data_IF_480578840906
#
_entry.id   IF_480578840906
#
_cell.length_a   1.000
_cell.length_b   1.000
_cell.length_c   1.000
_cell.angle_alpha   90.00
_cell.angle_beta   90.00
_cell.angle_gamma   90.00
#
_symmetry.space_group_name_H-M   'P 1'
#
loop_
_entity.id
_entity.type
_entity.pdbx_description
1 polymer ?
#
# COMPACT_ATOMS: atom_id res chain seq x y z
N UNK A 1 4.33 3.82 13.86
CA UNK A 1 5.10 2.36 14.99
C UNK A 1 6.67 1.76 14.17
N UNK A 2 7.11 1.75 15.13
CA UNK A 2 8.73 0.80 14.24
C UNK A 2 8.43 -0.35 13.93
N UNK A 3 9.15 -1.00 12.73
CA UNK A 3 9.42 -2.43 12.32
C UNK A 3 9.07 -3.57 13.51
N UNK A 4 9.69 -3.22 14.76
CA UNK A 4 9.45 -4.76 15.15
C UNK A 4 8.03 -4.71 16.14
N UNK A 5 7.00 -3.63 15.76
CA UNK A 5 5.81 -3.33 16.56
C UNK A 5 4.27 -3.47 15.24
N UNK A 6 5.21 -3.66 14.07
CA UNK A 6 4.15 -3.57 12.93
C UNK A 6 4.07 -5.22 12.38
N UNK A 7 3.06 -5.50 11.99
CA UNK A 7 2.65 -6.96 11.62
C UNK A 7 3.89 -7.38 10.42
N UNK A 8 4.31 -8.52 10.13
CA UNK A 8 5.77 -8.97 9.78
C UNK A 8 4.83 -9.52 7.86
N UNK A 9 5.14 -8.60 7.71
CA UNK A 9 4.57 -8.78 6.06
C UNK A 9 5.62 -9.55 5.23
N UNK A 10 7.05 -9.45 5.34
CA UNK A 10 7.75 -9.56 5.18
C UNK A 10 7.72 -11.43 4.06
N UNK A 11 7.60 -11.70 2.83
CA UNK A 11 7.13 -12.81 1.55
C UNK A 11 6.34 -13.20 1.82
N UNK A 12 5.57 -12.86 2.89
CA UNK A 12 4.22 -13.42 3.02
C UNK A 12 2.56 -13.57 2.52
N UNK A 13 2.05 -13.62 2.26
CA UNK A 13 0.65 -13.28 1.41
C UNK A 13 -0.33 -12.46 3.20
N UNK A 14 -0.89 -11.65 2.37
CA UNK A 14 -0.73 -10.59 3.24
C UNK A 14 -2.23 -10.13 2.49
N UNK A 15 -3.44 -9.70 2.90
CA UNK A 15 -4.33 -8.43 2.63
C UNK A 15 -4.56 -6.95 2.96
N UNK A 16 -4.23 -6.04 2.91
CA UNK A 16 -4.38 -4.82 3.25
C UNK A 16 -6.25 -4.08 2.83
N UNK A 17 -6.51 -3.63 4.15
CA UNK A 17 -8.33 -3.42 3.66
C UNK A 17 -8.27 -1.77 4.11
N UNK A 18 -8.92 -0.86 3.45
CA UNK A 18 -8.80 0.20 3.87
C UNK A 18 -10.41 0.84 4.11
N UNK A 19 -10.80 1.10 5.34
CA UNK A 19 -12.57 1.22 4.94
C UNK A 19 -12.30 2.98 5.06
N UNK A 20 -12.84 3.13 4.00
CA UNK A 20 -12.93 4.67 3.85
C UNK A 20 -14.48 5.36 3.37
N UNK A 21 -14.14 7.15 3.56
CA UNK A 21 -15.46 7.68 2.57
C UNK A 21 -14.40 8.40 1.93
N UNK A 22 -14.86 8.23 0.47
CA UNK A 22 -14.31 9.40 -0.57
C UNK A 22 -15.74 10.79 -0.76
N UNK A 23 -15.21 11.78 -0.65
CA UNK A 23 -15.64 12.97 -1.12
C UNK A 23 -16.38 12.87 -2.56
N UNK A 24 -17.27 13.49 -3.06
CA UNK A 24 -17.71 13.98 -4.41
C UNK A 24 -16.54 14.67 -5.49
N UNK A 25 -15.79 14.94 -4.26
CA UNK A 25 -14.62 15.77 -5.31
C UNK A 25 -13.20 14.97 -6.01
N UNK A 26 -13.62 13.41 -5.12
CA UNK A 26 -12.01 12.33 -5.34
C UNK A 26 -11.53 12.86 -4.10
N UNK A 27 -10.65 11.90 -3.57
CA UNK A 27 -9.49 11.70 -2.65
C UNK A 27 -8.25 11.65 -3.00
N UNK A 28 -7.48 12.02 -2.26
CA UNK A 28 -5.79 11.78 -2.06
C UNK A 28 -5.45 11.07 -0.89
N UNK A 29 -4.42 10.96 -1.09
CA UNK A 29 -3.32 10.18 -0.03
C UNK A 29 -3.42 9.19 0.73
N UNK A 30 -2.20 9.30 1.36
CA UNK A 30 -1.44 7.95 1.89
C UNK A 30 -2.96 7.10 2.89
N UNK A 31 -2.69 5.86 2.75
CA UNK A 31 -4.01 4.61 3.74
C UNK A 31 -3.25 3.83 4.33
N UNK A 32 -1.94 3.61 4.24
CA UNK A 32 -1.22 2.85 4.69
C UNK A 32 0.06 2.87 4.46
N UNK A 33 1.23 3.46 5.13
CA UNK A 33 2.67 2.94 4.80
C UNK A 33 3.35 2.49 5.35
N UNK A 34 4.61 1.63 5.28
CA UNK A 34 5.62 1.07 6.24
C UNK A 34 6.83 0.96 5.30
N UNK A 35 7.56 2.12 5.83
CA UNK A 35 8.69 2.27 5.10
C UNK A 35 8.83 3.55 4.00
N UNK A 36 9.48 3.78 3.44
CA UNK A 36 9.85 4.98 2.51
C UNK A 36 10.85 4.65 1.34
N UNK A 37 11.79 5.81 1.10
CA UNK A 37 12.70 6.22 0.12
C UNK A 37 13.06 4.97 0.04
N UNK A 38 13.91 5.11 0.76
CA UNK A 38 15.11 3.52 0.82
C UNK A 38 14.40 1.72 0.68
N UNK A 39 13.36 1.40 1.43
CA UNK A 39 12.64 0.27 1.06
C UNK A 39 11.35 0.44 1.99
N UNK A 40 10.23 -0.54 1.24
CA UNK A 40 8.87 -0.49 1.94
C UNK A 40 8.01 -0.43 1.06
N UNK A 41 6.42 -0.53 1.76
CA UNK A 41 5.46 -0.58 0.39
C UNK A 41 4.33 0.18 1.19
N UNK A 42 3.46 0.37 0.53
CA UNK A 42 2.31 1.97 0.96
C UNK A 42 1.29 1.62 -0.49
N UNK A 43 -0.30 1.61 0.28
CA UNK A 43 -1.45 1.81 -0.27
C UNK A 43 -2.01 3.14 0.10
N UNK A 44 -2.04 3.67 -1.04
CA UNK A 44 -2.58 5.51 -1.57
C UNK A 44 -3.95 5.72 -2.07
N UNK A 45 -4.13 6.66 -2.59
CA UNK A 45 -5.10 6.87 -3.09
C UNK A 45 -4.14 7.79 -3.77
N UNK A 46 -4.06 8.25 -5.44
CA UNK A 46 -3.13 9.02 -6.17
C UNK A 46 -4.04 9.35 -7.63
N UNK A 47 -4.04 10.44 -8.15
CA UNK A 47 -4.70 10.70 -9.20
C UNK A 47 -6.36 10.42 -9.00
N UNK A 48 -6.78 10.02 -7.98
CA UNK A 48 -8.37 9.27 -8.00
C UNK A 48 -7.77 7.87 -8.46
N UNK A 49 -6.89 7.30 -8.07
CA UNK A 49 -6.59 6.16 -8.62
C UNK A 49 -6.71 4.72 -6.47
N UNK A 50 -6.97 3.57 -7.01
CA UNK A 50 -6.06 2.81 -5.68
C UNK A 50 -4.38 2.42 -6.22
N UNK A 51 -3.59 2.80 -5.34
CA UNK A 51 -2.26 2.53 -5.95
C UNK A 51 -1.38 1.42 -4.65
N UNK A 52 -1.17 0.53 -4.82
CA UNK A 52 0.11 -0.17 -4.36
C UNK A 52 1.48 -0.04 -4.93
N UNK A 53 2.34 0.41 -4.29
CA UNK A 53 3.68 0.76 -4.34
C UNK A 53 4.20 -0.40 -3.30
N UNK A 54 5.86 -1.07 -4.20
CA UNK A 54 6.43 -1.82 -3.47
C UNK A 54 7.76 -1.56 -3.69
N UNK A 55 8.72 -1.23 -2.51
CA UNK A 55 10.09 -0.64 -3.13
C UNK A 55 10.87 -1.92 -2.16
N UNK A 56 11.23 -2.05 -3.47
CA UNK A 56 12.47 -3.53 -3.40
C UNK A 56 14.13 -2.51 -2.68
N UNK A 57 14.16 -2.32 -1.80
CA UNK A 57 15.55 -1.65 -1.22
C UNK A 57 16.07 -0.30 -2.27
N UNK A 58 15.48 0.20 -2.99
CA UNK A 58 15.56 0.90 -4.21
C UNK A 58 16.04 0.69 -5.15
N UNK A 59 16.09 -1.02 -5.50
CA UNK A 59 16.68 -1.58 -6.79
C UNK A 59 15.92 -1.96 -7.48
N UNK A 60 14.50 -1.95 -7.49
CA UNK A 60 13.70 -2.20 -8.07
C UNK A 60 12.13 -1.85 -7.36
N UNK A 61 11.48 -1.01 -8.12
CA UNK A 61 9.56 -0.34 -7.45
C UNK A 61 8.79 -0.97 -8.18
N UNK A 62 7.74 -1.34 -7.86
CA UNK A 62 6.90 -1.93 -8.91
C UNK A 62 5.33 -0.89 -7.95
N UNK A 63 4.82 -0.71 -8.95
CA UNK A 63 3.50 -0.26 -8.85
C UNK A 63 2.05 -0.42 -9.75
N UNK A 64 1.40 -1.26 -8.76
CA UNK A 64 -0.02 -1.27 -9.02
C UNK A 64 -0.70 -0.54 -8.87
N UNK A 65 -1.85 -0.36 -9.92
CA UNK A 65 -2.81 1.09 -9.56
C UNK A 65 -4.24 -0.23 -10.37
N UNK A 66 -5.32 0.68 -10.00
CA UNK A 66 -6.50 1.04 -10.53
C UNK A 66 -6.12 1.14 -11.57
N UNK A 67 -7.37 0.28 -12.98
CA UNK A 67 -7.35 0.82 -14.13
C UNK A 67 -8.15 2.14 -14.05
N UNK A 68 -9.24 2.21 -13.46
CA UNK A 68 -10.47 3.57 -13.14
C UNK A 68 -9.96 3.98 -11.82
N UNK A 69 -10.44 5.56 -12.21
CA UNK A 69 -10.84 6.01 -10.41
C UNK A 69 -11.73 5.84 -10.21
N UNK A 70 -11.47 6.08 -8.56
CA UNK A 70 -12.43 5.03 -7.71
C UNK A 70 -13.80 6.08 -7.51
N UNK A 71 -14.72 5.51 -6.94
CA UNK A 71 -16.19 6.36 -7.06
C UNK A 71 -16.11 7.14 -5.92
N UNK A 72 -17.01 8.27 -5.46
CA UNK A 72 -16.92 8.62 -4.64
C UNK A 72 -17.99 7.75 -3.24
N UNK A 73 -17.97 8.43 -2.23
CA UNK A 73 -18.97 7.20 -1.27
C UNK A 73 -18.17 6.03 -0.18
N UNK A 74 -18.82 5.81 0.27
CA UNK A 74 -18.36 4.58 1.41
C UNK A 74 -17.66 3.13 0.67
N UNK A 75 -16.35 3.13 0.95
CA UNK A 75 -15.89 1.78 -0.09
C UNK A 75 -14.78 1.55 0.86
N UNK A 76 -14.83 0.16 0.75
CA UNK A 76 -13.67 -0.66 1.08
C UNK A 76 -12.45 -0.79 0.32
N UNK A 77 -11.35 -0.50 0.11
CA UNK A 77 -10.32 -0.26 -0.89
C UNK A 77 -9.31 -1.26 -0.46
N UNK A 78 -9.10 -2.59 -0.97
CA UNK A 78 -7.68 -3.99 -0.72
C UNK A 78 -7.05 -3.83 -1.81
N UNK A 79 -5.89 -4.27 -0.99
CA UNK A 79 -5.06 -4.96 -1.79
C UNK A 79 -4.66 -6.34 -1.20
N UNK A 80 -4.20 -7.55 -2.53
CA UNK A 80 -4.59 -8.68 -1.99
C UNK A 80 -3.07 -9.22 -2.43
N UNK A 81 -2.20 -9.44 -1.59
CA UNK A 81 -0.54 -9.96 -1.96
C UNK A 81 -0.28 -11.23 -1.86
N UNK A 82 -0.04 -11.65 -3.29
CA UNK A 82 -0.34 -13.69 -2.95
C UNK A 82 1.22 -13.75 -2.80
N UNK A 83 2.12 -14.43 -2.06
CA UNK A 83 3.63 -14.44 -2.60
C UNK A 83 3.64 -15.98 -3.32
N UNK A 84 4.60 -16.13 -4.11
CA UNK A 84 4.83 -17.77 -4.83
C UNK A 84 5.46 -18.44 -3.83
N UNK A 85 5.73 -18.44 -2.64
CA UNK A 85 6.42 -19.18 -1.94
C UNK A 85 6.95 -17.87 -1.01
N UNK A 86 6.68 -18.32 0.78
CA UNK A 86 6.88 -18.14 1.70
C UNK A 86 8.62 -17.90 2.42
N UNK A 87 9.25 -16.68 1.19
CA UNK A 87 10.92 -17.20 1.39
C UNK A 87 11.45 -15.87 0.86
N UNK A 88 12.15 -15.10 1.02
CA UNK A 88 13.05 -13.69 0.34
C UNK A 88 12.95 -13.89 -1.23
N UNK A 89 13.10 -12.85 -1.77
CA UNK A 89 12.87 -12.69 -3.09
C UNK A 89 12.15 -13.09 -3.97
N UNK A 90 11.32 -13.80 -3.40
CA UNK A 90 9.80 -14.32 -3.78
C UNK A 90 9.40 -13.42 -4.76
N UNK A 91 8.56 -13.35 -5.65
CA UNK A 91 7.59 -12.49 -6.24
C UNK A 91 6.04 -12.73 -5.96
N UNK A 92 5.26 -12.21 -5.90
CA UNK A 92 4.07 -12.22 -5.52
C UNK A 92 2.83 -11.17 -6.44
N UNK A 93 1.52 -11.91 -6.90
CA UNK A 93 0.58 -11.15 -7.41
C UNK A 93 -0.05 -10.44 -6.32
N UNK A 94 -0.60 -9.37 -6.94
CA UNK A 94 -0.84 -7.90 -6.59
C UNK A 94 -2.47 -7.86 -7.18
N UNK A 95 -3.57 -7.66 -6.30
CA UNK A 95 -4.64 -7.82 -7.22
C UNK A 95 -4.97 -6.73 -6.12
N UNK A 96 -6.05 -5.48 -6.71
CA UNK A 96 -6.91 -4.47 -6.14
C UNK A 96 -7.93 -4.46 -6.67
N UNK A 97 -8.73 -3.82 -5.16
CA UNK A 97 -10.33 -4.06 -5.43
C UNK A 97 -10.82 -2.79 -3.99
N UNK A 98 -12.01 -2.23 -4.68
CA UNK A 98 -12.96 -1.47 -4.50
C UNK A 98 -14.71 -2.16 -4.14
N UNK A 99 -15.05 -2.24 -3.13
CA UNK A 99 -16.24 -2.65 -2.69
C UNK A 99 -16.48 -4.62 -3.48
N UNK A 100 -15.39 -5.31 -3.24
CA UNK A 100 -15.31 -6.68 -3.56
C UNK A 100 -15.22 -6.47 -5.51
N UNK A 101 -15.37 -5.39 -6.06
CA UNK A 101 -15.04 -5.61 -7.46
C UNK A 101 -13.32 -5.68 -7.70
N UNK A 102 -12.35 -6.27 -8.54
CA UNK A 102 -11.43 -6.53 -8.88
C UNK A 102 -10.88 -4.83 -9.88
N UNK A 103 -10.23 -4.15 -9.67
CA UNK A 103 -10.03 -2.83 -10.05
C UNK A 103 -8.88 -2.53 -11.20
N UNK A 104 -7.31 -3.47 -10.44
CA UNK A 104 -6.18 -3.34 -11.12
C UNK A 104 -5.61 -4.83 -10.70
N UNK A 105 -4.73 -5.18 -11.03
CA UNK A 105 -3.78 -6.06 -10.90
C UNK A 105 -2.28 -6.28 -11.93
N UNK A 106 -1.24 -6.36 -11.21
CA UNK A 106 0.13 -6.29 -11.32
C UNK A 106 1.01 -7.48 -10.66
N UNK A 107 2.45 -7.27 -10.75
CA UNK A 107 3.16 -7.99 -10.20
C UNK A 107 4.46 -7.23 -9.06
N UNK A 108 4.36 -7.91 -7.89
CA UNK A 108 5.84 -7.54 -7.52
C UNK A 108 6.94 -8.48 -7.67
N UNK A 109 7.93 -8.27 -9.12
CA UNK A 109 8.62 -9.61 -8.93
C UNK A 109 9.71 -10.41 -7.84
N UNK A 110 10.08 -9.54 -7.08
CA UNK A 110 10.32 -9.85 -5.61
C UNK A 110 10.60 -8.97 -4.85
N UNK A 111 9.65 -9.81 -3.44
CA UNK A 111 9.83 -9.17 -2.19
C UNK A 111 11.58 -9.01 -1.63
N UNK A 112 11.33 -8.31 -0.75
CA UNK A 112 12.25 -7.85 0.31
C UNK A 112 12.87 -8.69 1.25
N UNK A 113 13.90 -9.17 1.60
CA UNK A 113 14.79 -10.40 1.62
C UNK A 113 14.72 -10.09 3.08
N UNK A 114 14.88 -9.05 3.91
CA UNK A 114 15.43 -9.22 5.48
C UNK A 114 14.21 -8.41 6.30
N UNK A 115 14.98 -7.07 6.01
CA UNK A 115 13.91 -5.68 6.23
C UNK A 115 12.93 -4.58 5.78
N UNK A 116 12.40 -4.14 6.44
CA UNK A 116 11.14 -3.49 5.75
C UNK A 116 12.35 -1.56 5.47
N UNK A 117 12.82 -1.66 7.16
CA UNK A 117 13.05 -0.31 7.28
C UNK A 117 13.48 -0.41 8.58
N UNK A 118 14.55 0.72 8.69
CA UNK A 118 15.44 0.98 10.38
C UNK A 118 15.30 2.36 10.37
N UNK A 119 14.84 3.60 9.53
CA UNK A 119 14.57 4.58 9.54
C UNK A 119 13.04 5.51 9.74
N UNK A 120 12.22 4.28 9.08
CA UNK A 120 10.80 4.72 8.93
C UNK A 120 9.86 3.56 9.77
N UNK A 121 8.43 4.22 10.15
CA UNK A 121 7.68 3.94 10.88
C UNK A 121 6.42 3.18 9.63
N UNK A 122 5.56 2.28 10.30
CA UNK A 122 4.25 2.25 9.74
C UNK A 122 3.26 3.53 10.23
N UNK A 123 2.79 3.99 8.94
CA UNK A 123 1.47 4.83 9.16
C UNK A 123 0.03 4.82 8.68
N UNK A 124 -0.95 5.70 8.92
CA UNK A 124 -2.10 5.14 8.90
C UNK A 124 -2.49 6.82 8.55
N UNK A 125 -3.32 6.34 7.44
CA UNK A 125 -3.86 8.02 7.05
C UNK A 125 -3.38 9.58 6.52
N UNK A 126 -1.89 9.03 6.49
CA UNK A 126 -0.93 9.78 6.27
C UNK A 126 0.76 9.28 5.91
N UNK A 127 1.62 10.46 5.39
CA UNK A 127 3.38 9.87 5.39
C UNK A 127 3.56 11.04 5.87
N UNK A 128 4.13 10.80 6.94
CA UNK A 128 5.16 11.85 7.50
C UNK A 128 6.65 11.96 7.19
N UNK A 129 6.99 10.29 6.73
CA UNK A 129 8.59 10.62 6.24
C UNK A 129 9.25 10.81 5.42
N UNK A 130 10.37 10.37 4.75
CA UNK A 130 10.77 9.81 3.04
C UNK A 130 9.61 9.26 2.19
N UNK A 131 9.10 10.23 1.24
CA UNK A 131 8.27 9.73 0.24
C UNK A 131 8.50 7.73 0.05
N UNK A 132 7.83 6.83 -0.25
CA UNK A 132 7.68 5.53 -0.23
C UNK A 132 8.17 5.17 -1.75
N UNK A 133 7.08 6.59 -2.49
CA UNK A 133 7.38 6.40 -4.12
C UNK A 133 7.25 7.80 -4.31
N UNK A 134 7.98 8.27 -5.61
CA UNK A 134 7.97 9.37 -6.12
C UNK A 134 6.84 9.80 -6.78
N UNK A 135 6.38 11.21 -6.74
CA UNK A 135 5.36 11.92 -7.40
C UNK A 135 3.91 12.30 -6.24
N UNK A 136 4.50 12.73 -5.08
CA UNK A 136 3.89 13.24 -4.31
C UNK A 136 4.42 13.93 -3.02
N UNK A 137 3.82 15.11 -2.64
CA UNK A 137 4.20 16.04 -1.42
C UNK A 137 4.47 15.38 0.00
N UNK A 138 4.96 16.36 0.76
CA UNK A 138 4.85 15.45 2.34
C UNK A 138 4.15 16.64 2.80
N UNK A 139 3.34 16.43 4.24
CA UNK A 139 2.91 15.23 4.45
C UNK A 139 1.90 14.81 3.45
N UNK A 140 1.55 13.43 3.14
CA UNK A 140 0.39 13.00 2.23
C UNK A 140 -0.73 12.82 2.97
N UNK A 141 -1.17 13.60 3.34
CA UNK A 141 -2.44 13.66 4.22
C UNK A 141 -3.67 12.75 3.41
N UNK A 142 -4.44 11.82 3.93
CA UNK A 142 -5.54 11.40 3.41
C UNK A 142 -6.74 12.18 3.46
N UNK A 143 -7.56 12.91 2.29
CA UNK A 143 -8.09 13.68 1.93
C UNK A 143 -9.62 13.71 2.09
N UNK A 144 -9.76 12.01 2.47
CA UNK A 144 -11.03 11.46 2.59
C UNK A 144 -11.09 11.15 4.31
N UNK A 145 -12.35 10.29 4.89
CA UNK A 145 -12.26 10.13 5.47
C UNK A 145 -11.74 8.55 6.13
N UNK A 146 -11.12 7.89 6.67
CA UNK A 146 -10.70 6.94 6.86
C UNK A 146 -10.49 6.23 8.16
N UNK A 147 -11.62 5.26 8.21
CA UNK A 147 -12.19 4.33 9.66
C UNK A 147 -11.65 3.53 9.64
N UNK A 148 -11.07 2.67 9.48
CA UNK A 148 -9.64 1.45 9.59
C UNK A 148 -8.76 0.78 8.99
N UNK A 149 -7.72 0.90 9.40
CA UNK A 149 -7.12 -0.50 7.85
C UNK A 149 -6.80 -1.87 8.87
N UNK A 150 -7.53 -3.10 7.83
CA UNK A 150 -7.06 -4.16 8.55
C UNK A 150 -6.39 -5.02 7.68
N UNK A 151 -5.04 -5.09 8.81
CA UNK A 151 -4.35 -6.39 7.63
C UNK A 151 -4.55 -7.87 7.99
N UNK A 152 -4.66 -8.96 7.18
CA UNK A 152 -4.64 -10.03 7.13
C UNK A 152 -3.35 -10.81 7.16
N UNK A 153 -3.17 -11.66 8.25
CA UNK A 153 -1.93 -12.59 7.31
C UNK A 153 -2.46 -14.00 6.94
N UNK A 154 -2.48 -14.83 5.83
CA UNK A 154 -2.74 -15.67 5.31
C UNK A 154 -1.68 -16.86 5.04
#
# INVERSE_FOLDING_TARGET
MVEGAAPDLKHKSHTITADVEIPEAGAEGMLITQGGRFAGYGLMIKDGKLVYHYNLVGVERFTIASDERLPAGKVALKAVYKTDADKPLAGADVTLYAGGKQIGKGRVEKSIPNRVTLDETLDIGFDTGAPVMDGYDMPFDFTGRLKAVTIELN
#
